data_IF_459522645560
#
_entry.id   IF_459522645560
#
_cell.length_a   1.000
_cell.length_b   1.000
_cell.length_c   1.000
_cell.angle_alpha   90.00
_cell.angle_beta   90.00
_cell.angle_gamma   90.00
#
_symmetry.space_group_name_H-M   'P 1'
#
loop_
_entity.id
_entity.type
_entity.pdbx_description
1 polymer ?
#
# COMPACT_ATOMS: atom_id res chain seq x y z
N UNK A 1 9.25 -8.38 2.67
CA UNK A 1 8.24 -8.58 1.94
C UNK A 1 8.68 -9.46 1.12
N UNK A 2 7.85 -10.82 0.84
CA UNK A 2 8.35 -11.91 -0.44
C UNK A 2 8.41 -11.52 -1.63
N UNK A 3 9.09 -11.50 -2.43
CA UNK A 3 8.90 -11.72 -3.93
C UNK A 3 7.82 -12.73 -4.68
N UNK A 4 7.77 -13.30 -4.06
CA UNK A 4 6.75 -14.39 -5.01
C UNK A 4 5.52 -14.19 -4.67
N UNK A 5 4.65 -13.06 -4.41
CA UNK A 5 3.26 -12.79 -4.54
C UNK A 5 3.18 -13.63 -2.87
N UNK A 6 3.69 -14.20 -2.00
CA UNK A 6 3.21 -14.62 -0.72
C UNK A 6 2.67 -13.06 -0.05
N UNK A 7 1.44 -13.81 0.69
CA UNK A 7 1.29 -12.51 1.11
C UNK A 7 1.85 -11.95 2.80
N UNK A 8 1.78 -10.34 2.74
CA UNK A 8 2.48 -9.68 3.96
C UNK A 8 1.58 -9.45 4.77
N UNK A 9 0.68 -9.27 5.96
CA UNK A 9 -0.21 -8.54 6.60
C UNK A 9 0.89 -7.47 7.77
N UNK A 10 -0.01 -6.56 7.53
CA UNK A 10 0.49 -5.05 7.77
C UNK A 10 -1.21 -4.84 9.03
N UNK A 11 -0.65 -4.77 10.30
CA UNK A 11 -1.38 -4.16 10.90
C UNK A 11 -1.11 -2.90 11.67
N UNK A 12 -2.29 -1.64 11.64
CA UNK A 12 -2.30 -0.52 11.76
C UNK A 12 -2.44 -0.06 13.46
N UNK A 13 -2.52 -1.31 13.78
CA UNK A 13 -3.07 -0.97 15.32
C UNK A 13 -1.62 -0.96 16.22
N UNK A 14 -1.77 -0.68 17.68
CA UNK A 14 -0.19 -0.91 18.61
C UNK A 14 -0.07 -2.34 18.17
N UNK A 15 -0.83 -3.06 18.70
CA UNK A 15 -0.62 -5.04 18.58
C UNK A 15 -0.62 -5.07 16.77
N UNK A 16 0.80 -5.05 16.44
CA UNK A 16 1.20 -4.78 15.20
C UNK A 16 1.10 -6.46 14.26
N UNK A 17 1.02 -7.44 15.12
CA UNK A 17 0.47 -8.93 15.02
C UNK A 17 -1.10 -9.21 14.53
N UNK A 18 -1.63 -8.64 15.60
CA UNK A 18 -2.88 -9.14 15.74
C UNK A 18 -4.61 -7.82 15.69
N UNK A 19 -3.71 -6.87 15.46
CA UNK A 19 -4.84 -5.90 15.12
C UNK A 19 -5.74 -6.24 14.19
N UNK A 20 -7.01 -5.30 14.47
CA UNK A 20 -8.50 -5.48 13.95
C UNK A 20 -8.01 -5.00 12.04
N UNK A 21 -7.10 -3.78 12.36
CA UNK A 21 -6.81 -2.77 11.42
C UNK A 21 -6.08 -3.20 10.08
N UNK A 22 -6.25 -3.98 9.58
CA UNK A 22 -5.23 -5.21 8.67
C UNK A 22 -5.14 -3.98 7.28
N UNK A 23 -4.36 -4.56 6.75
CA UNK A 23 -3.76 -3.89 5.36
C UNK A 23 -2.81 -5.45 4.66
N UNK A 24 -3.25 -6.44 3.60
CA UNK A 24 -2.82 -7.24 3.14
C UNK A 24 -2.33 -7.08 1.83
N UNK A 25 -0.33 -7.24 1.79
CA UNK A 25 0.27 -6.72 0.86
C UNK A 25 0.78 -7.65 -0.07
N UNK A 26 0.66 -7.86 -1.39
CA UNK A 26 1.67 -8.76 -1.81
C UNK A 26 2.61 -8.24 -2.81
N UNK A 27 3.96 -8.57 -3.25
CA UNK A 27 4.57 -8.21 -4.22
C UNK A 27 5.11 -9.45 -5.31
N UNK A 28 5.26 -9.41 -6.15
CA UNK A 28 5.72 -10.47 -7.09
C UNK A 28 6.20 -10.21 -7.81
N UNK A 29 7.17 -10.58 -8.30
CA UNK A 29 8.38 -10.29 -9.53
C UNK A 29 9.58 -11.44 -10.11
N UNK A 30 9.66 -11.57 -11.27
CA UNK A 30 10.35 -12.17 -11.96
C UNK A 30 12.02 -12.13 -11.40
N UNK A 31 12.48 -11.63 -10.56
CA UNK A 31 13.43 -11.71 -9.73
C UNK A 31 13.16 -11.63 -8.27
N UNK A 32 14.08 -12.42 -7.46
CA UNK A 32 13.84 -12.99 -6.11
C UNK A 32 14.26 -12.37 -4.98
N UNK A 33 14.91 -10.66 -5.62
CA UNK A 33 15.63 -9.85 -4.74
C UNK A 33 15.42 -8.82 -5.25
N UNK A 34 15.05 -7.46 -4.90
CA UNK A 34 14.91 -6.28 -4.65
C UNK A 34 16.27 -5.16 -5.45
N UNK A 35 17.26 -6.12 -4.93
CA UNK A 35 19.00 -5.80 -5.42
C UNK A 35 18.74 -6.23 -7.14
N UNK A 36 18.55 -7.46 -7.42
CA UNK A 36 18.47 -7.69 -8.65
C UNK A 36 17.77 -7.54 -9.58
N UNK A 37 16.39 -6.22 -8.84
CA UNK A 37 16.26 -6.01 -10.20
C UNK A 37 16.61 -5.04 -11.59
N UNK A 38 16.40 -5.19 -12.73
CA UNK A 38 17.59 -4.50 -13.63
C UNK A 38 16.10 -3.04 -13.38
N UNK A 39 17.10 -2.06 -14.25
CA UNK A 39 16.62 -0.58 -14.64
C UNK A 39 15.53 -0.85 -16.02
N UNK A 40 15.62 -1.82 -16.66
CA UNK A 40 14.66 -2.14 -17.77
C UNK A 40 12.88 -2.70 -17.60
N UNK A 41 12.58 -3.02 -18.40
CA UNK A 41 11.07 -3.33 -18.32
C UNK A 41 11.13 -5.03 -17.68
N UNK A 42 10.43 -5.14 -16.60
CA UNK A 42 10.67 -7.12 -16.54
C UNK A 42 9.22 -6.80 -15.93
N UNK A 43 8.35 -8.36 -15.70
CA UNK A 43 7.22 -8.60 -14.51
C UNK A 43 7.62 -8.21 -13.09
N UNK A 44 6.52 -7.33 -13.18
CA UNK A 44 6.21 -7.26 -11.46
C UNK A 44 4.64 -6.97 -11.18
N UNK A 45 4.06 -7.53 -10.10
CA UNK A 45 2.79 -7.04 -9.89
C UNK A 45 2.88 -6.65 -8.07
N UNK A 46 2.06 -5.83 -7.68
CA UNK A 46 2.16 -5.60 -6.64
C UNK A 46 -0.06 -4.92 -6.43
N UNK A 47 -0.26 -5.84 -5.18
CA UNK A 47 -1.35 -5.72 -4.40
C UNK A 47 -1.62 -5.29 -3.14
N UNK A 48 -3.01 -4.51 -2.50
CA UNK A 48 -3.15 -3.92 -1.15
C UNK A 48 -4.27 -4.03 -0.97
N UNK A 49 -4.70 -5.37 0.08
CA UNK A 49 -6.01 -5.59 0.26
C UNK A 49 -6.80 -5.16 1.70
N UNK A 50 -7.66 -4.69 1.98
CA UNK A 50 -8.08 -3.97 3.44
C UNK A 50 -9.20 -5.11 3.04
N UNK A 51 -9.37 -6.11 3.95
CA UNK A 51 -10.55 -7.21 4.38
C UNK A 51 -11.79 -6.72 5.08
N UNK A 52 -12.78 -6.74 4.40
CA UNK A 52 -14.27 -6.40 4.44
C UNK A 52 -14.25 -4.75 4.80
N UNK A 53 -13.03 -4.17 4.03
CA UNK A 53 -13.36 -2.57 3.58
C UNK A 53 -12.82 -1.78 2.54
N UNK A 54 -12.11 -1.36 2.73
CA UNK A 54 -11.25 -0.85 1.32
C UNK A 54 -10.75 0.96 1.24
N UNK A 55 -10.31 0.77 -0.39
CA UNK A 55 -9.52 1.85 -0.34
C UNK A 55 -9.95 2.85 -1.26
N UNK A 56 -9.89 4.33 -0.82
CA UNK A 56 -10.93 5.41 -1.79
C UNK A 56 -9.35 6.22 -2.08
N UNK A 57 -9.04 6.79 -3.40
CA UNK A 57 -8.35 7.64 -3.68
C UNK A 57 -8.37 8.95 -3.26
N UNK A 58 -7.24 9.37 -2.42
CA UNK A 58 -7.20 11.26 -2.38
C UNK A 58 -7.09 11.68 -3.29
N UNK A 59 -8.45 12.77 -3.63
CA UNK A 59 -7.20 13.77 -5.08
C UNK A 59 -6.63 14.78 -4.08
N UNK A 60 -6.01 15.08 -3.13
CA UNK A 60 -5.85 16.14 -2.50
C UNK A 60 -4.65 15.41 -1.16
N UNK A 61 -3.33 16.13 -1.06
CA UNK A 61 -2.80 15.60 -0.17
C UNK A 61 -3.68 16.62 1.66
N UNK A 62 -3.82 17.44 1.25
CA UNK A 62 -5.04 18.32 1.96
C UNK A 62 -6.12 17.63 2.20
N UNK A 63 -6.65 16.46 2.07
CA UNK A 63 -8.05 15.74 2.21
C UNK A 63 -7.82 15.40 3.08
N UNK A 64 -8.42 15.38 4.56
CA UNK A 64 -8.44 14.65 5.90
C UNK A 64 -10.08 14.06 6.35
N UNK A 65 -10.69 14.27 5.23
CA UNK A 65 -12.18 13.72 5.54
C UNK A 65 -12.29 12.82 4.25
N UNK A 66 -12.41 11.72 5.45
CA UNK A 66 -12.88 10.05 4.67
C UNK A 66 -14.38 10.59 4.12
N UNK A 67 -14.45 9.79 2.86
CA UNK A 67 -15.55 9.92 1.80
C UNK A 67 -16.56 8.62 2.93
N UNK A 68 -17.92 8.46 2.68
CA UNK A 68 -18.87 7.89 3.56
C UNK A 68 -18.49 5.70 2.43
N UNK A 69 -18.57 6.18 1.06
CA UNK A 69 -18.58 5.02 0.34
C UNK A 69 -18.07 5.09 -0.88
N UNK A 70 -17.41 4.18 -2.43
CA UNK A 70 -16.83 4.48 -2.89
C UNK A 70 -15.02 3.83 -2.59
N UNK A 71 -15.38 2.88 -1.82
CA UNK A 71 -14.12 2.09 -1.07
C UNK A 71 -14.13 1.16 -2.06
N UNK A 72 -12.62 0.65 -2.40
CA UNK A 72 -12.62 -1.39 -3.30
C UNK A 72 -11.45 -1.58 -2.50
N UNK A 73 -12.00 -2.63 -2.35
CA UNK A 73 -11.37 -3.63 -1.31
C UNK A 73 -9.54 -3.87 -2.11
N UNK A 74 -9.53 -3.82 -3.28
CA UNK A 74 -8.39 -4.27 -3.61
C UNK A 74 -7.73 -3.40 -4.50
N UNK A 75 -6.24 -2.73 -4.22
CA UNK A 75 -5.55 -2.09 -5.35
C UNK A 75 -4.65 -3.33 -5.68
N UNK A 76 -4.49 -3.32 -7.24
CA UNK A 76 -3.97 -4.29 -7.89
C UNK A 76 -2.96 -3.60 -8.78
N UNK A 77 -1.86 -3.65 -9.03
CA UNK A 77 -0.86 -3.11 -9.72
C UNK A 77 -0.19 -4.09 -10.84
N UNK A 78 0.10 -4.36 -12.18
CA UNK A 78 0.66 -5.18 -12.37
C UNK A 78 1.56 -4.86 -13.88
N UNK A 79 2.71 -5.25 -14.08
CA UNK A 79 3.23 -4.30 -15.41
C UNK A 79 4.28 -5.52 -15.96
N UNK A 80 4.35 -5.53 -17.29
CA UNK A 80 5.03 -6.66 -18.03
C UNK A 80 6.42 -5.89 -18.89
N UNK A 81 7.05 -7.10 -19.11
CA UNK A 81 8.03 -6.69 -20.01
C UNK A 81 7.92 -6.48 -21.47
N UNK A 82 6.53 -6.77 -21.58
CA UNK A 82 6.04 -6.80 -22.62
C UNK A 82 5.54 -5.10 -23.54
N UNK A 83 5.20 -4.63 -22.60
CA UNK A 83 5.00 -3.14 -22.59
C UNK A 83 5.88 -2.08 -23.28
N UNK A 84 5.95 -0.94 -23.69
CA UNK A 84 6.99 0.47 -23.68
C UNK A 84 7.65 0.45 -22.54
N UNK A 85 8.65 1.30 -22.41
CA UNK A 85 9.04 2.10 -21.59
C UNK A 85 8.31 2.57 -20.75
N UNK A 86 7.41 4.06 -21.45
CA UNK A 86 7.03 4.80 -20.93
C UNK A 86 5.67 4.03 -20.60
N UNK A 87 4.95 3.24 -21.07
CA UNK A 87 3.97 2.69 -20.47
C UNK A 87 4.06 1.38 -19.00
N UNK A 88 5.09 0.90 -19.17
CA UNK A 88 6.03 0.13 -18.06
C UNK A 88 6.54 0.97 -16.60
N UNK A 89 5.65 0.74 -15.48
CA UNK A 89 6.26 1.78 -14.68
C UNK A 89 7.28 1.34 -13.63
N UNK A 90 8.87 1.76 -13.64
CA UNK A 90 9.07 1.68 -12.18
C UNK A 90 8.87 2.12 -10.82
N UNK A 91 7.58 3.08 -10.87
CA UNK A 91 7.38 3.52 -9.35
C UNK A 91 5.71 3.58 -9.64
N UNK A 92 5.18 3.30 -8.44
CA UNK A 92 3.63 3.38 -7.90
C UNK A 92 3.68 4.40 -6.82
N UNK A 93 2.89 5.12 -7.02
CA UNK A 93 3.04 5.96 -6.07
C UNK A 93 1.26 6.20 -5.27
N UNK A 94 0.73 5.71 -4.49
CA UNK A 94 -0.86 5.86 -3.96
C UNK A 94 -1.17 6.46 -2.63
N UNK A 95 -2.19 7.07 -2.86
CA UNK A 95 -2.37 7.82 -1.63
C UNK A 95 -3.61 8.31 -1.50
N UNK A 96 -4.59 7.16 -0.66
CA UNK A 96 -5.34 6.54 -0.26
C UNK A 96 -6.06 6.86 1.31
N UNK A 97 -7.90 7.71 1.59
CA UNK A 97 -8.11 7.10 2.38
C UNK A 97 -8.55 4.92 2.95
N UNK A 98 -8.41 5.30 3.90
CA UNK A 98 -8.50 3.23 3.92
C UNK A 98 -9.88 3.53 4.95
N UNK A 99 -10.81 2.34 4.71
CA UNK A 99 -11.84 2.58 5.58
C UNK A 99 -11.76 0.58 6.19
N UNK A 100 -11.93 -0.03 7.63
CA UNK A 100 -11.96 -0.97 7.99
C UNK A 100 -13.19 -1.55 8.31
N UNK A 101 -13.38 -2.47 8.20
CA UNK A 101 -14.94 -3.24 8.25
C UNK A 101 -15.69 -3.28 9.53
N UNK A 102 -15.19 -2.50 10.57
CA UNK A 102 -15.57 -1.98 11.70
C UNK A 102 -15.64 -1.01 12.00
N UNK A 103 -15.73 0.48 10.32
CA UNK A 103 -16.01 1.78 10.32
C UNK A 103 -15.10 2.74 10.83
N UNK A 104 -13.87 1.70 11.15
CA UNK A 104 -12.31 2.73 11.66
C UNK A 104 -12.08 3.58 9.99
N UNK A 105 -11.52 4.55 9.78
CA UNK A 105 -10.80 5.22 8.57
C UNK A 105 -9.55 5.22 9.24
N UNK A 106 -9.20 5.70 8.05
CA UNK A 106 -7.59 6.12 7.85
C UNK A 106 -7.03 6.38 7.07
N UNK A 107 -5.74 6.83 6.50
CA UNK A 107 -4.96 7.15 5.32
C UNK A 107 -3.60 6.14 5.39
N UNK A 108 -3.67 6.33 3.65
CA UNK A 108 -1.92 5.45 3.65
C UNK A 108 -1.75 6.37 2.17
N UNK A 109 -0.39 6.54 2.63
CA UNK A 109 0.21 6.78 1.64
C UNK A 109 1.94 5.82 1.11
N UNK A 110 2.01 5.01 0.30
CA UNK A 110 2.66 4.42 -0.18
C UNK A 110 3.40 4.69 -1.63
N UNK A 111 4.38 3.70 -1.76
CA UNK A 111 5.41 4.00 -2.89
C UNK A 111 6.10 2.50 -3.23
N UNK A 112 5.94 2.54 -4.01
CA UNK A 112 6.27 0.89 -4.74
C UNK A 112 7.12 1.41 -6.20
N UNK A 113 8.85 0.89 -5.85
CA UNK A 113 9.16 1.16 -6.83
C UNK A 113 10.31 -0.48 -7.56
N UNK A 114 9.53 -0.07 -8.42
CA UNK A 114 10.82 -1.46 -9.32
C UNK A 114 11.79 -0.90 -9.93
N UNK A 115 12.65 -1.57 -10.03
CA UNK A 115 14.26 -1.04 -9.98
C UNK A 115 15.52 -1.23 -8.30
N UNK A 116 16.41 -0.91 -8.59
CA UNK A 116 17.88 -0.87 -7.49
C UNK A 116 16.89 0.27 -6.58
N UNK A 117 16.58 0.14 -5.94
CA UNK A 117 16.27 1.11 -4.88
C UNK A 117 16.47 0.62 -3.06
N UNK A 118 17.09 1.24 -2.64
CA UNK A 118 17.21 1.26 -1.02
C UNK A 118 15.73 0.89 -0.36
N UNK A 119 15.25 1.36 -0.63
CA UNK A 119 13.55 1.95 -0.29
C UNK A 119 12.53 1.01 -1.22
N UNK A 120 12.42 0.47 -1.70
CA UNK A 120 12.05 -0.05 -2.85
C UNK A 120 10.42 -0.36 -2.55
N UNK A 121 10.09 -0.37 -0.74
CA UNK A 121 8.40 -0.30 -0.57
C UNK A 121 8.76 0.49 0.72
N UNK A 122 8.21 1.78 0.52
CA UNK A 122 7.70 2.29 2.02
C UNK A 122 6.01 2.79 2.23
N UNK A 123 6.19 3.05 3.34
CA UNK A 123 4.11 2.59 3.93
C UNK A 123 4.15 3.70 5.11
N UNK A 124 3.32 4.98 5.20
CA UNK A 124 2.88 5.77 5.85
C UNK A 124 1.59 6.01 5.89
N UNK A 125 1.28 5.48 7.63
CA UNK A 125 -0.11 5.37 7.80
C UNK A 125 -0.95 6.33 8.90
N UNK A 126 -1.75 6.67 8.69
CA UNK A 126 -2.62 7.37 9.73
C UNK A 126 -3.84 6.70 10.08
N UNK A 127 -3.79 6.57 11.73
CA UNK A 127 -5.21 5.72 11.75
C UNK A 127 -6.40 6.43 12.68
N UNK A 128 -7.23 6.55 12.61
CA UNK A 128 -8.38 7.42 13.34
C UNK A 128 -8.45 6.75 14.36
N UNK A 129 -8.46 6.41 15.73
CA UNK A 129 -8.49 5.84 16.40
C UNK A 129 -10.08 6.12 17.16
N UNK A 130 -11.30 6.89 16.49
CA UNK A 130 -12.37 7.36 16.90
C UNK A 130 -13.77 6.37 16.06
N UNK A 131 -14.12 5.37 15.99
CA UNK A 131 -14.51 4.70 15.42
C UNK A 131 -15.87 5.88 14.60
N UNK A 132 -16.00 5.88 13.58
CA UNK A 132 -17.06 5.91 12.55
C UNK A 132 -16.56 7.87 12.48
N UNK A 133 -15.72 8.39 12.89
CA UNK A 133 -14.73 9.77 12.95
C UNK A 133 -14.21 9.24 11.33
N UNK A 134 -14.57 10.49 10.34
CA UNK A 134 -13.74 10.23 9.03
C UNK A 134 -12.83 11.69 9.13
N UNK A 135 -12.41 12.16 9.87
CA UNK A 135 -11.58 13.19 10.27
C UNK A 135 -10.27 12.33 10.74
N UNK A 136 -9.14 12.56 9.56
CA UNK A 136 -8.07 11.95 10.06
C UNK A 136 -6.83 12.43 9.75
N UNK A 137 -6.91 13.88 10.61
CA UNK A 137 -5.90 14.41 10.98
C UNK A 137 -5.62 14.00 12.60
N UNK A 138 -5.91 13.88 13.21
CA UNK A 138 -5.29 13.20 14.81
C UNK A 138 -4.63 12.06 14.88
N UNK A 139 -4.43 11.36 13.47
CA UNK A 139 -4.01 9.60 13.91
C UNK A 139 -2.63 9.31 13.85
N UNK A 140 -2.45 8.36 14.85
CA UNK A 140 -0.79 7.81 15.07
C UNK A 140 -0.18 7.77 13.86
N UNK A 141 1.26 8.19 13.47
CA UNK A 141 1.65 8.00 12.42
C UNK A 141 2.59 6.61 12.50
N UNK A 142 2.46 5.70 11.97
CA UNK A 142 3.12 4.46 11.42
C UNK A 142 4.30 4.51 9.82
N UNK A 143 5.11 4.31 9.96
CA UNK A 143 6.34 4.68 8.72
C UNK A 143 6.99 3.41 8.62
N UNK A 144 6.97 2.24 7.71
CA UNK A 144 7.48 1.59 7.42
C UNK A 144 8.13 0.97 6.00
N UNK A 145 9.27 0.91 6.20
CA UNK A 145 9.98 0.48 4.71
C UNK A 145 10.39 -0.97 4.80
N UNK A 146 9.83 -1.26 3.38
CA UNK A 146 10.38 -3.18 3.21
C UNK A 146 11.46 -3.00 2.10
N UNK A 147 12.14 -3.87 2.39
CA UNK A 147 13.55 -4.33 1.41
C UNK A 147 14.69 -4.04 1.71
N UNK A 148 14.44 -3.49 3.06
CA UNK A 148 16.07 -3.53 3.45
C UNK A 148 16.65 -5.04 4.04
N UNK A 149 17.08 -5.48 2.68
CA UNK A 149 18.20 -7.17 3.52
C UNK A 149 18.68 -7.18 1.98
#
# INVERSE_FOLDING_TARGET
>A
MPMDGTPYVFCLDEDKQNGTHKIIFSFKSDYPTFKEMPDNPYNWQFSATVPGGGFHKRKSHYDFIAPETGYQETLSYAYTSHVTWEQWKGLVQCNYFVKFSDGVYGRVKMTATAGSSWTPITLETWLCKKPQARDTTTGDIISTNFGED
#
